data_IF_009479159074
#
_entry.id   IF_009479159074
#
_cell.length_a   1.000
_cell.length_b   1.000
_cell.length_c   1.000
_cell.angle_alpha   90.00
_cell.angle_beta   90.00
_cell.angle_gamma   90.00
#
_symmetry.space_group_name_H-M   'P 1'
#
loop_
_entity.id
_entity.type
_entity.pdbx_description
1 polymer ?
#
# COMPACT_ATOMS: atom_id res chain seq x y z
N UNK A 1 17.71 -39.47 13.98
CA UNK A 1 17.71 -38.43 12.66
C UNK A 1 17.05 -37.04 12.47
N UNK A 2 17.95 -36.20 12.88
CA UNK A 2 17.46 -34.60 12.68
C UNK A 2 16.66 -34.23 10.94
N UNK A 3 15.51 -34.16 11.28
CA UNK A 3 14.80 -33.53 10.31
C UNK A 3 15.01 -31.85 10.94
N UNK A 4 15.25 -31.30 9.34
CA UNK A 4 15.19 -30.03 9.43
C UNK A 4 14.15 -29.31 8.85
N UNK A 5 13.81 -28.14 9.54
CA UNK A 5 12.26 -27.68 8.87
C UNK A 5 12.28 -27.30 7.65
N UNK A 6 11.51 -27.66 6.98
CA UNK A 6 11.34 -27.19 5.37
C UNK A 6 11.19 -25.59 5.30
N UNK A 7 11.93 -25.06 4.66
CA UNK A 7 12.01 -23.37 4.94
C UNK A 7 10.13 -22.99 4.77
N UNK A 8 9.74 -22.19 5.58
CA UNK A 8 8.78 -21.35 4.99
C UNK A 8 8.56 -20.75 4.06
N UNK A 9 7.62 -21.72 3.05
CA UNK A 9 7.66 -21.57 2.25
C UNK A 9 8.38 -20.09 1.18
N UNK A 10 9.42 -20.50 0.20
CA UNK A 10 10.35 -19.73 -0.48
C UNK A 10 9.58 -18.98 -1.07
N UNK A 11 9.87 -17.79 -1.54
CA UNK A 11 8.68 -16.90 -2.71
C UNK A 11 9.58 -17.02 -3.65
N UNK A 12 8.47 -17.28 -4.63
CA UNK A 12 9.46 -17.99 -5.90
C UNK A 12 8.75 -16.76 -7.32
N UNK A 13 9.57 -16.78 -8.03
CA UNK A 13 9.77 -15.63 -9.02
C UNK A 13 9.87 -16.11 -10.81
N UNK A 14 9.12 -16.29 -11.19
CA UNK A 14 9.23 -16.90 -12.43
C UNK A 14 9.86 -16.32 -13.83
N UNK A 15 10.56 -16.42 -14.15
CA UNK A 15 11.33 -16.03 -15.66
C UNK A 15 10.10 -15.53 -16.55
N UNK A 16 9.90 -14.53 -17.12
CA UNK A 16 8.91 -14.05 -18.04
C UNK A 16 9.44 -14.60 -19.17
N UNK A 17 10.09 -14.95 -20.06
CA UNK A 17 10.53 -15.58 -20.52
C UNK A 17 9.75 -16.69 -21.47
N UNK A 18 10.67 -17.94 -20.20
CA UNK A 18 9.96 -19.38 -20.92
C UNK A 18 9.40 -19.88 -19.79
N UNK A 19 9.54 -19.41 -18.44
CA UNK A 19 8.81 -19.81 -16.92
C UNK A 19 9.77 -21.42 -16.99
N UNK A 20 11.10 -21.57 -17.52
CA UNK A 20 12.14 -23.09 -17.28
C UNK A 20 13.13 -22.01 -16.42
N UNK A 21 13.03 -21.02 -16.03
CA UNK A 21 14.02 -20.62 -14.76
C UNK A 21 13.23 -19.84 -13.70
N UNK A 22 13.60 -19.84 -12.84
CA UNK A 22 12.94 -19.37 -11.51
C UNK A 22 14.10 -18.66 -10.65
N UNK A 23 13.88 -17.67 -9.74
CA UNK A 23 14.67 -16.95 -8.57
C UNK A 23 13.61 -17.84 -7.45
N UNK A 24 14.37 -17.86 -6.41
CA UNK A 24 13.90 -18.41 -4.95
C UNK A 24 14.26 -17.66 -4.15
N UNK A 25 13.59 -17.16 -3.32
CA UNK A 25 13.93 -16.55 -2.00
C UNK A 25 13.85 -17.40 -0.91
N UNK A 26 14.41 -17.68 0.23
CA UNK A 26 14.40 -18.20 1.06
C UNK A 26 15.23 -17.79 2.56
N UNK A 27 14.59 -17.79 3.47
CA UNK A 27 15.18 -17.14 4.89
C UNK A 27 16.15 -18.20 6.07
N UNK A 28 17.32 -17.95 6.18
CA UNK A 28 17.68 -18.62 7.13
C UNK A 28 18.21 -17.50 8.59
N UNK A 29 16.74 -17.29 9.37
CA UNK A 29 16.65 -16.16 10.46
C UNK A 29 17.94 -16.71 11.32
N UNK A 30 18.06 -18.02 12.17
CA UNK A 30 19.44 -18.60 12.60
C UNK A 30 20.87 -18.34 12.47
N UNK A 31 20.75 -18.23 11.10
CA UNK A 31 22.15 -17.27 10.18
C UNK A 31 22.08 -16.40 9.87
N UNK A 32 21.17 -14.93 10.39
CA UNK A 32 21.19 -14.24 10.13
C UNK A 32 21.01 -14.29 8.66
N UNK A 33 21.07 -14.67 7.83
CA UNK A 33 20.41 -14.73 6.37
C UNK A 33 19.76 -15.01 5.14
N UNK A 34 19.52 -14.76 4.11
CA UNK A 34 18.65 -14.64 3.49
C UNK A 34 19.40 -15.04 1.84
N UNK A 35 18.84 -16.62 1.83
CA UNK A 35 19.50 -17.28 0.01
C UNK A 35 18.58 -16.67 -1.08
N UNK A 36 19.23 -15.86 -2.24
CA UNK A 36 18.65 -15.82 -3.40
C UNK A 36 19.40 -16.88 -4.14
N UNK A 37 18.70 -17.84 -4.52
CA UNK A 37 18.65 -19.16 -5.09
C UNK A 37 18.28 -18.65 -6.70
N UNK A 38 18.59 -19.33 -7.99
CA UNK A 38 18.16 -19.48 -9.44
C UNK A 38 18.51 -20.99 -9.96
N UNK A 39 17.22 -21.26 -10.37
CA UNK A 39 16.92 -22.45 -10.13
C UNK A 39 16.26 -22.45 -12.05
N UNK A 40 16.75 -24.04 -12.53
CA UNK A 40 16.55 -23.95 -14.23
C UNK A 40 15.63 -25.63 -14.16
N UNK A 41 14.66 -25.20 -14.27
CA UNK A 41 13.90 -27.05 -13.98
C UNK A 41 13.41 -26.96 -12.38
N UNK A 42 14.15 -28.54 -11.87
CA UNK A 42 13.81 -28.84 -10.52
C UNK A 42 15.36 -28.64 -10.16
N UNK A 43 16.30 -27.86 -11.00
CA UNK A 43 17.89 -27.54 -10.25
C UNK A 43 18.30 -26.56 -10.05
N UNK A 44 18.76 -26.51 -9.00
CA UNK A 44 19.35 -25.27 -8.28
C UNK A 44 20.54 -24.70 -9.10
N UNK A 45 21.08 -24.06 -10.25
CA UNK A 45 22.45 -23.99 -10.85
C UNK A 45 23.30 -22.36 -9.84
N UNK A 46 22.65 -21.79 -8.97
CA UNK A 46 23.51 -20.78 -8.25
C UNK A 46 22.78 -20.29 -7.39
N UNK A 47 23.47 -20.00 -5.93
CA UNK A 47 23.11 -19.13 -5.08
C UNK A 47 23.97 -17.78 -4.70
N UNK A 48 23.30 -16.98 -3.93
CA UNK A 48 24.12 -15.96 -3.48
C UNK A 48 23.03 -16.03 -2.23
N UNK A 49 24.68 -15.63 -0.65
CA UNK A 49 23.65 -15.37 0.43
C UNK A 49 23.77 -13.74 0.90
N UNK A 50 22.93 -13.58 1.53
CA UNK A 50 22.59 -12.21 1.51
C UNK A 50 22.81 -11.59 3.35
N UNK A 51 23.43 -11.16 3.53
CA UNK A 51 23.40 -9.94 5.28
C UNK A 51 22.07 -9.05 4.85
N UNK A 52 21.44 -8.80 5.88
CA UNK A 52 19.88 -7.97 5.75
C UNK A 52 20.81 -6.44 5.11
N UNK A 53 21.62 -5.80 5.23
CA UNK A 53 22.00 -4.56 4.28
C UNK A 53 22.08 -4.56 2.99
N UNK A 54 22.65 -6.25 2.93
CA UNK A 54 22.98 -6.09 1.08
C UNK A 54 21.30 -6.46 0.79
N UNK A 55 20.44 -7.41 1.35
CA UNK A 55 19.03 -7.42 0.61
C UNK A 55 18.80 -5.95 0.36
N UNK A 56 18.65 -5.07 1.91
CA UNK A 56 18.59 -3.52 1.37
C UNK A 56 18.70 -2.83 0.30
N UNK A 57 20.05 -3.23 0.15
CA UNK A 57 20.69 -2.54 -1.25
C UNK A 57 19.88 -3.09 -2.76
N UNK A 58 19.95 -4.36 -2.55
CA UNK A 58 19.17 -5.13 -3.93
C UNK A 58 18.04 -5.02 -4.16
N UNK A 59 17.10 -5.00 -2.68
CA UNK A 59 15.51 -3.73 -3.22
C UNK A 59 15.82 -2.81 -3.83
N UNK A 60 16.76 -1.89 -3.62
CA UNK A 60 16.42 -0.46 -3.53
C UNK A 60 17.30 -0.57 -5.18
N UNK A 61 17.58 -1.41 -5.61
CA UNK A 61 18.50 -1.31 -7.14
C UNK A 61 17.47 -1.71 -7.91
N UNK A 62 16.28 -2.99 -7.19
CA UNK A 62 15.15 -3.74 -8.08
C UNK A 62 14.33 -2.67 -8.39
N UNK A 63 13.95 -1.90 -7.56
CA UNK A 63 12.60 -0.72 -7.00
C UNK A 63 13.14 0.36 -7.90
N UNK A 64 14.61 1.05 -8.67
CA UNK A 64 14.89 1.87 -9.11
C UNK A 64 14.97 1.23 -10.71
N UNK A 65 15.51 0.19 -10.93
CA UNK A 65 15.15 -0.66 -12.21
C UNK A 65 13.37 -0.49 -12.80
N UNK A 66 12.98 -0.87 -11.55
CA UNK A 66 11.35 -0.61 -12.05
C UNK A 66 10.75 0.94 -12.25
N UNK A 67 11.45 1.27 -11.55
CA UNK A 67 10.89 3.12 -11.94
C UNK A 67 11.62 3.64 -13.05
N UNK A 68 12.30 2.80 -13.72
CA UNK A 68 12.84 3.53 -14.93
C UNK A 68 12.29 2.65 -15.98
N UNK A 69 11.83 1.73 -15.71
CA UNK A 69 10.71 0.86 -16.94
C UNK A 69 9.51 1.13 -16.93
N UNK A 70 8.66 2.02 -15.60
CA UNK A 70 7.86 2.52 -15.57
C UNK A 70 7.73 3.71 -16.34
N UNK A 71 9.18 4.64 -16.57
CA UNK A 71 9.09 6.06 -16.83
C UNK A 71 9.26 5.29 -18.51
N UNK A 72 9.76 4.87 -18.79
CA UNK A 72 10.30 4.50 -20.43
C UNK A 72 8.92 4.18 -20.87
N UNK A 73 7.85 3.07 -20.21
CA UNK A 73 6.23 2.87 -20.52
C UNK A 73 5.58 4.33 -20.73
N UNK A 74 5.69 5.36 -19.98
CA UNK A 74 5.11 6.30 -19.49
C UNK A 74 5.33 7.35 -20.87
N UNK A 75 5.49 7.30 -22.08
CA UNK A 75 5.27 8.23 -23.39
C UNK A 75 4.16 8.70 -23.55
N UNK A 76 3.62 9.58 -24.09
CA UNK A 76 2.89 10.71 -22.99
C UNK A 76 1.50 9.79 -22.19
N UNK A 77 1.33 9.30 -21.26
CA UNK A 77 0.21 9.84 -20.58
C UNK A 77 0.24 11.08 -20.14
N UNK A 78 -1.00 11.80 -20.53
CA UNK A 78 -1.85 12.68 -20.51
C UNK A 78 -0.96 13.59 -18.99
N UNK A 79 -0.22 14.34 -19.64
CA UNK A 79 0.25 15.28 -18.47
C UNK A 79 -0.40 14.76 -17.24
N UNK A 80 0.35 14.52 -16.09
CA UNK A 80 -0.50 14.94 -14.88
C UNK A 80 -0.49 16.46 -14.54
N UNK A 81 -1.88 16.86 -14.40
CA UNK A 81 -1.87 18.23 -14.00
C UNK A 81 -0.46 18.45 -12.99
N UNK A 82 -0.48 19.84 -13.27
CA UNK A 82 1.01 20.02 -12.53
C UNK A 82 0.72 19.55 -10.74
N UNK A 83 1.65 19.49 -9.87
CA UNK A 83 1.59 18.32 -9.21
C UNK A 83 0.68 19.93 -7.76
N UNK A 84 1.06 21.18 -8.48
CA UNK A 84 0.15 22.25 -7.56
C UNK A 84 -1.40 22.33 -8.16
N UNK A 85 -1.82 21.83 -9.27
CA UNK A 85 -3.04 21.54 -9.21
C UNK A 85 -3.69 20.52 -9.02
N UNK A 86 -3.08 19.13 -8.69
CA UNK A 86 -3.57 18.27 -7.75
C UNK A 86 -3.65 18.78 -6.54
N UNK A 87 -2.47 19.52 -5.65
CA UNK A 87 -2.95 19.47 -4.45
C UNK A 87 -4.12 20.90 -4.32
N UNK A 88 -4.67 22.21 -5.21
CA UNK A 88 -5.66 23.05 -4.99
C UNK A 88 -6.87 22.19 -5.29
N UNK A 89 -7.04 20.83 -6.73
CA UNK A 89 -8.01 20.20 -6.72
C UNK A 89 -8.42 19.61 -5.27
N UNK A 90 -7.71 18.90 -4.75
CA UNK A 90 -8.06 17.98 -3.27
C UNK A 90 -8.13 19.71 -2.27
N UNK A 91 -7.85 20.26 -1.85
CA UNK A 91 -8.00 21.43 -1.23
C UNK A 91 -9.66 22.22 -1.31
N UNK A 92 -9.63 22.31 -2.72
CA UNK A 92 -10.86 22.51 -3.18
C UNK A 92 -12.15 21.78 -2.44
N UNK A 93 -11.97 20.28 -2.80
CA UNK A 93 -12.59 19.29 -2.11
C UNK A 93 -12.88 19.39 -0.69
N UNK A 94 -11.64 19.17 0.22
CA UNK A 94 -11.86 19.40 1.11
C UNK A 94 -12.79 20.59 2.06
N UNK A 95 -12.49 21.84 1.02
CA UNK A 95 -13.02 22.90 1.98
C UNK A 95 -14.95 23.07 1.49
N UNK A 96 -15.38 22.05 0.28
CA UNK A 96 -16.46 21.88 0.10
C UNK A 96 -17.07 20.90 1.02
N UNK A 97 -15.96 19.73 1.21
CA UNK A 97 -17.28 19.01 2.67
C UNK A 97 -16.91 20.07 4.28
N UNK A 98 -16.20 20.47 4.05
CA UNK A 98 -15.78 21.71 5.56
C UNK A 98 -17.41 22.95 5.55
N UNK A 99 -17.38 23.17 4.28
CA UNK A 99 -18.42 23.99 4.32
C UNK A 99 -19.82 23.45 5.17
N UNK A 100 -20.38 22.36 4.09
CA UNK A 100 -21.22 21.11 4.05
C UNK A 100 -21.58 21.15 5.94
N UNK A 101 -20.47 20.51 6.04
CA UNK A 101 -20.09 20.24 7.58
C UNK A 101 -20.43 21.16 8.94
N UNK A 102 -20.01 22.59 8.40
CA UNK A 102 -20.11 23.99 9.16
C UNK A 102 -21.60 24.29 9.21
N UNK A 103 -23.01 23.67 9.04
CA UNK A 103 -24.27 24.13 9.37
C UNK A 103 -24.50 24.32 10.67
N UNK A 104 -25.12 25.70 11.25
CA UNK A 104 -25.00 25.77 11.86
C UNK A 104 -26.65 25.43 12.77
N UNK A 105 -27.02 24.13 12.10
CA UNK A 105 -28.45 24.29 12.43
C UNK A 105 -28.65 23.12 13.47
N UNK A 106 -28.28 22.98 14.10
CA UNK A 106 -28.58 21.25 14.94
C UNK A 106 -28.53 22.17 16.36
N UNK A 107 -28.28 23.74 16.87
CA UNK A 107 -28.65 24.38 17.42
C UNK A 107 -29.77 25.20 17.95
N UNK A 108 -30.84 25.28 16.90
CA UNK A 108 -31.75 25.83 16.33
C UNK A 108 -32.92 25.07 16.68
N UNK A 109 -32.91 23.34 16.90
CA UNK A 109 -34.25 23.16 17.64
C UNK A 109 -34.92 23.42 18.85
N UNK A 110 -34.17 24.16 20.15
CA UNK A 110 -34.34 24.30 20.73
C UNK A 110 -35.54 25.21 21.47
N UNK A 111 -36.34 26.19 20.85
CA UNK A 111 -37.14 26.95 21.18
C UNK A 111 -38.78 26.27 20.29
N UNK A 112 -38.55 25.41 19.59
CA UNK A 112 -39.71 24.67 18.71
C UNK A 112 -40.04 23.66 19.71
N UNK A 113 -39.16 22.62 20.04
CA UNK A 113 -39.30 21.50 21.06
C UNK A 113 -40.29 22.31 22.30
N UNK A 114 -38.91 23.23 22.67
CA UNK A 114 -39.87 24.11 24.02
C UNK A 114 -41.06 24.51 24.06
N UNK A 115 -41.62 25.20 22.62
CA UNK A 115 -42.81 25.78 22.93
C UNK A 115 -44.02 24.27 22.65
N UNK A 116 -43.56 23.16 22.11
CA UNK A 116 -44.14 21.90 21.69
C UNK A 116 -44.74 21.33 23.69
N UNK A 117 -43.55 21.32 24.15
CA UNK A 117 -43.01 20.26 25.38
C UNK A 117 -44.39 21.32 26.39
N UNK A 118 -44.41 22.60 26.51
CA UNK A 118 -45.11 23.21 27.18
C UNK A 118 -46.69 23.49 27.14
N UNK A 119 -46.90 23.15 25.81
CA UNK A 119 -48.43 23.23 25.21
C UNK A 119 -49.11 21.51 25.58
N UNK A 120 -47.96 20.84 25.76
CA UNK A 120 -48.75 19.08 26.17
C UNK A 120 -48.90 19.82 27.71
N UNK A 121 -47.72 20.33 28.63
CA UNK A 121 -47.83 20.28 29.76
C UNK A 121 -49.43 21.06 30.64
N UNK A 122 -50.07 21.83 29.99
CA UNK A 122 -50.89 22.66 29.82
C UNK A 122 -52.33 22.48 29.65
N UNK A 123 -52.24 21.02 28.59
CA UNK A 123 -53.48 20.28 28.50
C UNK A 123 -53.65 19.01 29.40
N UNK A 124 -53.12 18.90 30.61
CA UNK A 124 -53.08 17.73 31.55
C UNK A 124 -53.10 18.61 32.83
N UNK A 125 -53.59 19.54 32.98
CA UNK A 125 -53.88 20.33 33.94
C UNK A 125 -55.38 20.57 33.84
#
# INVERSE_FOLDING_TARGET
MTVLPLPVRGRWVWDAHDKARAVRVSTHAAAGLLNLSLWRDETCVGTVKLRPDEVARLVAALTDGLAELADAAGAPAEAPAPEAARLAAVEQRVAGLESRTGTPGLRRAGPAVAAAVGRLRRRLR
#
